data_IF_140950601346
#
_entry.id   IF_140950601346
#
_cell.length_a   1.000
_cell.length_b   1.000
_cell.length_c   1.000
_cell.angle_alpha   90.00
_cell.angle_beta   90.00
_cell.angle_gamma   90.00
#
_symmetry.space_group_name_H-M   'P 1'
#
loop_
_entity.id
_entity.type
_entity.pdbx_description
1 polymer ?
#
# COMPACT_ATOMS: atom_id res chain seq x y z
N UNK A 1 7.30 -9.51 41.53
CA UNK A 1 7.92 -10.15 40.68
C UNK A 1 6.74 -11.80 40.50
N UNK A 2 6.10 -11.32 39.28
CA UNK A 2 5.17 -12.22 39.03
C UNK A 2 5.45 -12.33 37.33
N UNK A 3 5.62 -13.32 36.80
CA UNK A 3 5.90 -13.70 35.34
C UNK A 3 4.56 -13.84 34.45
N UNK A 4 4.77 -13.01 33.28
CA UNK A 4 3.79 -13.47 32.35
C UNK A 4 3.66 -14.91 31.87
N UNK A 5 2.67 -15.72 31.84
CA UNK A 5 2.79 -17.20 31.09
C UNK A 5 2.57 -16.98 29.62
N UNK A 6 3.62 -17.50 28.79
CA UNK A 6 3.40 -17.53 27.44
C UNK A 6 2.14 -18.74 26.52
N UNK A 7 1.63 -18.12 25.86
CA UNK A 7 0.60 -18.54 25.03
C UNK A 7 1.26 -19.90 24.06
N UNK A 8 1.05 -20.82 23.80
CA UNK A 8 0.79 -22.20 23.20
C UNK A 8 0.80 -21.49 21.38
N UNK A 9 1.81 -22.19 20.58
CA UNK A 9 1.74 -21.79 19.34
C UNK A 9 0.77 -22.82 18.63
N UNK A 10 -0.15 -22.47 17.86
CA UNK A 10 -1.05 -23.42 17.02
C UNK A 10 -0.37 -23.45 16.09
N UNK A 11 -0.46 -25.24 15.25
CA UNK A 11 0.16 -25.67 14.37
C UNK A 11 -0.47 -25.52 13.39
N UNK A 12 -0.40 -25.84 12.07
CA UNK A 12 -1.21 -25.51 10.91
C UNK A 12 -1.16 -27.08 10.39
N UNK A 13 -2.59 -27.11 9.50
CA UNK A 13 -2.48 -28.17 8.97
C UNK A 13 -2.38 -28.80 8.13
N UNK A 14 -1.96 -29.92 8.32
CA UNK A 14 -1.52 -30.60 7.10
C UNK A 14 -2.27 -30.95 5.94
N UNK A 15 -1.94 -30.42 4.40
CA UNK A 15 -2.59 -30.30 3.21
C UNK A 15 -2.56 -32.39 2.56
N UNK A 16 -2.95 -33.14 2.49
CA UNK A 16 -2.68 -34.59 2.22
C UNK A 16 -2.72 -34.29 0.71
N UNK A 17 -1.94 -34.66 -0.40
CA UNK A 17 -1.89 -35.01 -1.58
C UNK A 17 -2.29 -36.08 -2.01
N UNK A 18 -3.20 -36.10 -2.89
CA UNK A 18 -3.83 -37.22 -3.94
C UNK A 18 -3.24 -36.76 -5.28
N UNK A 19 -2.33 -37.97 -5.63
CA UNK A 19 -1.98 -38.63 -6.78
C UNK A 19 -2.66 -39.49 -7.81
N UNK A 20 -3.36 -39.12 -8.83
CA UNK A 20 -3.93 -40.02 -9.36
C UNK A 20 -3.63 -38.98 -10.93
N UNK A 21 -3.34 -39.38 -12.05
CA UNK A 21 -3.11 -40.72 -12.69
C UNK A 21 -2.75 -40.54 -14.42
N UNK A 22 -1.94 -40.97 -15.01
CA UNK A 22 -2.09 -41.00 -16.48
C UNK A 22 -3.11 -41.69 -17.60
N UNK A 23 -3.35 -40.91 -18.57
CA UNK A 23 -4.04 -41.89 -19.43
C UNK A 23 -3.24 -40.95 -20.53
N UNK A 24 -2.39 -42.23 -21.39
CA UNK A 24 -1.86 -42.28 -22.54
C UNK A 24 -2.75 -42.60 -23.44
N UNK A 25 -3.24 -41.94 -24.60
CA UNK A 25 -3.73 -42.14 -26.41
C UNK A 25 -2.68 -42.19 -27.06
N UNK A 26 -2.33 -42.92 -28.19
CA UNK A 26 -2.25 -43.11 -29.69
C UNK A 26 -2.82 -43.16 -30.17
N UNK A 27 -2.66 -42.46 -31.59
CA UNK A 27 -3.30 -42.83 -33.06
C UNK A 27 -3.16 -41.99 -33.97
N UNK A 28 -2.06 -42.33 -34.76
CA UNK A 28 -2.23 -43.39 -36.04
C UNK A 28 -2.13 -42.11 -37.28
N UNK A 29 -0.73 -42.54 -37.96
CA UNK A 29 -0.37 -41.89 -39.37
C UNK A 29 -1.66 -42.27 -40.37
N UNK A 30 -1.85 -41.31 -41.35
CA UNK A 30 -2.08 -41.87 -42.69
C UNK A 30 -1.30 -41.02 -43.72
N UNK A 31 -0.77 -41.55 -44.25
CA UNK A 31 -0.06 -41.34 -45.72
C UNK A 31 -1.02 -40.81 -46.90
N UNK A 32 -0.96 -40.22 -47.61
CA UNK A 32 -1.93 -39.91 -48.94
C UNK A 32 -1.42 -39.21 -50.04
N UNK A 33 -0.49 -40.07 -50.86
CA UNK A 33 -0.28 -39.53 -52.31
C UNK A 33 -0.44 -38.29 -53.38
N UNK A 34 0.58 -38.27 -53.52
CA UNK A 34 1.12 -37.64 -55.08
C UNK A 34 -0.07 -37.47 -55.87
N UNK A 35 -0.54 -36.00 -56.33
CA UNK A 35 -0.46 -35.79 -58.04
C UNK A 35 0.27 -34.20 -58.23
N UNK A 36 0.70 -34.54 -59.97
CA UNK A 36 1.36 -33.96 -60.73
C UNK A 36 -0.14 -32.82 -61.21
N UNK A 37 0.59 -31.75 -61.11
CA UNK A 37 0.08 -30.65 -62.09
C UNK A 37 0.85 -29.67 -62.93
N UNK A 38 -0.02 -29.80 -64.37
CA UNK A 38 0.93 -29.14 -65.41
C UNK A 38 1.14 -27.45 -64.97
N UNK A 39 2.09 -26.63 -65.55
CA UNK A 39 1.58 -25.33 -65.77
C UNK A 39 0.76 -24.49 -66.31
N UNK A 40 0.33 -23.59 -66.07
CA UNK A 40 -0.96 -22.57 -66.06
C UNK A 40 0.04 -21.32 -65.99
N UNK A 41 -0.60 -20.30 -67.27
CA UNK A 41 -0.16 -19.40 -67.14
C UNK A 41 -0.75 -18.14 -66.13
N UNK A 42 -0.23 -18.17 -65.33
CA UNK A 42 -1.01 -16.45 -64.62
C UNK A 42 -0.62 -15.34 -64.76
N UNK A 43 -1.96 -14.62 -65.45
CA UNK A 43 -2.27 -13.25 -65.23
C UNK A 43 -1.82 -12.64 -63.93
N UNK A 44 -0.49 -11.79 -64.01
CA UNK A 44 -0.90 -10.96 -62.64
C UNK A 44 -1.80 -10.06 -62.53
N UNK A 45 -2.29 -10.21 -61.06
CA UNK A 45 -3.45 -9.75 -60.44
C UNK A 45 -2.79 -8.77 -59.40
N UNK A 46 -3.13 -7.61 -59.62
CA UNK A 46 -2.48 -6.18 -58.72
C UNK A 46 -3.13 -6.93 -57.32
N UNK A 47 -2.13 -6.51 -56.75
CA UNK A 47 -2.10 -6.95 -54.90
C UNK A 47 -2.95 -5.70 -54.73
N UNK A 48 -4.09 -6.15 -54.08
CA UNK A 48 -4.58 -4.97 -53.17
C UNK A 48 -3.81 -5.42 -51.73
N UNK A 49 -3.55 -4.36 -50.86
CA UNK A 49 -2.36 -4.51 -50.09
C UNK A 49 -4.07 -4.77 -49.24
N UNK A 50 -3.84 -5.60 -47.48
CA UNK A 50 -4.77 -5.47 -46.84
C UNK A 50 -5.46 -4.25 -46.15
N UNK A 51 -6.59 -3.98 -45.36
CA UNK A 51 -6.29 -2.78 -44.61
C UNK A 51 -5.54 -2.67 -43.42
N UNK A 52 -4.84 -2.01 -43.10
CA UNK A 52 -4.51 -1.87 -41.84
C UNK A 52 -5.15 -2.01 -41.05
N UNK A 53 -5.20 -2.54 -40.16
CA UNK A 53 -5.93 -2.77 -38.69
C UNK A 53 -6.28 -1.05 -38.01
N UNK A 54 -7.13 -0.78 -37.38
CA UNK A 54 -6.99 0.29 -36.55
C UNK A 54 -6.21 -0.02 -35.66
N UNK A 55 -5.49 1.52 -35.37
CA UNK A 55 -4.52 1.53 -34.11
C UNK A 55 -5.50 1.28 -33.02
N UNK A 56 -5.30 0.48 -31.78
CA UNK A 56 -5.66 0.02 -30.67
C UNK A 56 -5.71 1.12 -29.51
N UNK A 57 -7.08 1.90 -29.20
CA UNK A 57 -7.24 3.36 -28.81
C UNK A 57 -5.79 3.34 -27.57
N UNK A 58 -5.00 3.91 -27.60
CA UNK A 58 -4.21 4.00 -26.62
C UNK A 58 -4.42 4.32 -24.75
N UNK A 59 -4.26 3.34 -24.33
CA UNK A 59 -4.23 3.37 -22.55
C UNK A 59 -4.48 4.77 -22.26
N UNK A 60 -5.11 4.84 -21.87
CA UNK A 60 -5.01 6.52 -20.58
C UNK A 60 -3.37 6.24 -20.09
N UNK A 61 -2.98 7.54 -20.20
CA UNK A 61 -1.28 7.68 -19.67
C UNK A 61 -1.90 8.03 -18.20
N UNK A 62 -1.93 7.34 -16.66
CA UNK A 62 -1.66 7.61 -16.04
C UNK A 62 -0.67 8.35 -15.48
N UNK A 63 -0.88 9.47 -14.57
CA UNK A 63 0.14 10.26 -13.67
C UNK A 63 1.10 9.56 -13.06
N UNK A 64 2.24 9.18 -12.80
CA UNK A 64 2.81 8.61 -11.82
C UNK A 64 2.40 8.98 -10.32
N UNK A 65 2.61 8.58 -9.75
CA UNK A 65 1.94 8.72 -8.39
C UNK A 65 3.21 9.73 -7.57
N UNK A 66 2.68 10.35 -6.47
CA UNK A 66 3.77 11.48 -5.90
C UNK A 66 4.78 11.02 -5.67
N UNK A 67 6.18 11.69 -5.60
CA UNK A 67 7.32 11.03 -5.21
C UNK A 67 7.82 11.52 -3.67
N UNK A 68 8.75 10.87 -2.90
CA UNK A 68 9.05 11.60 -1.60
C UNK A 68 9.79 13.16 -1.85
N UNK A 69 9.41 13.68 -1.18
CA UNK A 69 9.56 15.17 -1.29
C UNK A 69 10.71 15.55 0.82
N UNK A 70 11.48 16.09 0.62
CA UNK A 70 12.47 16.74 1.29
C UNK A 70 11.97 17.94 1.67
N UNK A 71 11.34 17.91 3.15
CA UNK A 71 10.70 19.13 4.03
C UNK A 71 12.35 19.64 4.48
N UNK A 72 13.12 20.71 4.47
CA UNK A 72 14.04 21.08 4.94
C UNK A 72 13.90 22.24 6.27
N UNK A 73 12.77 22.28 6.78
CA UNK A 73 12.60 22.64 8.11
C UNK A 73 12.28 21.82 9.15
N UNK A 74 12.18 20.32 8.79
CA UNK A 74 11.81 18.81 9.08
C UNK A 74 12.74 17.89 9.95
N UNK A 75 12.98 17.28 10.72
CA UNK A 75 13.85 16.67 11.03
C UNK A 75 14.03 15.11 10.10
N UNK A 76 15.04 14.11 10.60
CA UNK A 76 15.25 13.25 9.42
C UNK A 76 14.37 12.44 9.92
N UNK A 77 13.83 12.19 11.37
CA UNK A 77 12.29 11.62 11.60
C UNK A 77 11.50 12.26 12.11
N UNK A 78 10.18 12.20 11.40
CA UNK A 78 9.09 13.00 11.49
C UNK A 78 8.02 12.57 12.22
N UNK A 79 7.71 12.75 13.84
CA UNK A 79 6.65 12.69 14.15
C UNK A 79 5.05 13.59 14.45
N UNK A 80 5.65 14.77 14.25
CA UNK A 80 4.31 15.75 13.82
C UNK A 80 4.65 16.68 12.65
N UNK A 81 3.57 17.45 12.25
CA UNK A 81 4.07 18.62 11.07
C UNK A 81 4.31 19.61 12.94
N UNK A 82 4.01 21.33 11.86
CA UNK A 82 4.03 22.63 12.07
C UNK A 82 2.99 22.94 12.84
N UNK A 83 2.90 23.79 13.42
CA UNK A 83 1.51 23.92 14.42
C UNK A 83 0.79 25.22 13.14
N UNK A 84 -0.07 25.04 12.16
CA UNK A 84 -0.49 25.89 10.90
C UNK A 84 -1.92 26.61 11.48
N UNK A 85 -2.26 27.49 10.88
CA UNK A 85 -3.02 28.40 10.90
C UNK A 85 -4.04 28.27 9.24
N UNK A 86 -5.02 27.79 8.57
CA UNK A 86 -5.65 26.58 9.97
C UNK A 86 -4.87 25.49 11.01
N UNK A 87 -5.48 24.98 12.09
CA UNK A 87 -4.88 24.16 12.42
C UNK A 87 -4.87 22.78 11.64
N UNK A 88 -4.16 22.10 11.42
CA UNK A 88 -4.13 20.58 10.53
C UNK A 88 -3.67 19.52 11.41
N UNK A 89 -4.15 18.56 11.30
CA UNK A 89 -3.40 17.27 11.73
C UNK A 89 -3.46 16.09 10.47
N UNK A 90 -2.83 14.60 10.59
CA UNK A 90 -2.66 13.84 9.42
C UNK A 90 -3.20 12.56 9.85
N UNK A 91 -4.21 12.19 9.35
CA UNK A 91 -4.65 10.75 9.52
C UNK A 91 -3.75 10.04 8.99
N UNK A 92 -2.80 8.51 9.46
CA UNK A 92 -2.10 8.06 8.83
C UNK A 92 -2.37 6.55 9.37
N UNK A 93 -2.21 5.99 8.21
CA UNK A 93 -2.91 4.46 8.40
C UNK A 93 -1.98 3.60 7.94
N UNK A 94 -1.77 2.09 9.27
CA UNK A 94 -0.58 1.16 8.43
C UNK A 94 -1.82 0.36 7.59
N UNK A 95 -1.25 -0.23 6.33
CA UNK A 95 -1.87 -0.76 5.19
C UNK A 95 -1.75 -1.95 5.08
N UNK A 96 -2.41 -2.70 5.81
CA UNK A 96 -2.44 -4.04 5.80
C UNK A 96 -3.73 -4.75 6.18
N UNK A 97 -4.26 -6.14 5.71
CA UNK A 97 -5.43 -6.15 6.39
C UNK A 97 -6.50 -6.89 5.44
N UNK A 98 -7.58 -6.67 5.65
CA UNK A 98 -9.17 -6.80 4.79
C UNK A 98 -9.01 -5.87 3.77
N UNK A 99 -8.87 -6.13 2.47
CA UNK A 99 -9.04 -4.90 1.57
C UNK A 99 -10.56 -3.89 1.61
N UNK A 100 -11.57 -5.10 2.09
CA UNK A 100 -13.10 -4.32 2.26
C UNK A 100 -12.66 -3.47 3.20
N UNK A 101 -12.51 -3.56 4.54
CA UNK A 101 -12.24 -3.12 5.24
C UNK A 101 -11.36 -1.59 5.30
N UNK A 102 -10.50 -1.66 4.37
CA UNK A 102 -9.27 -0.67 3.89
C UNK A 102 -10.04 0.08 3.00
N UNK A 103 -11.58 -0.51 1.94
CA UNK A 103 -11.82 0.55 1.43
C UNK A 103 -13.02 1.60 2.02
N UNK A 104 -13.56 0.58 3.14
CA UNK A 104 -14.70 0.98 3.94
C UNK A 104 -13.62 2.61 4.68
N UNK A 105 -12.54 2.43 5.22
CA UNK A 105 -12.23 3.62 5.82
C UNK A 105 -11.70 4.32 5.12
N UNK A 106 -11.35 4.21 3.43
CA UNK A 106 -10.92 5.55 2.58
C UNK A 106 -12.59 5.86 2.31
N UNK A 107 -13.44 5.31 2.43
CA UNK A 107 -15.01 5.69 1.67
C UNK A 107 -15.28 6.88 2.66
N UNK A 108 -15.28 6.44 4.19
CA UNK A 108 -15.81 7.32 5.36
C UNK A 108 -14.74 8.51 5.00
N UNK A 109 -13.51 8.28 5.17
CA UNK A 109 -12.90 9.58 4.88
C UNK A 109 -13.24 10.96 3.65
N UNK A 110 -13.43 9.99 2.89
CA UNK A 110 -13.49 10.89 1.42
C UNK A 110 -15.32 10.83 1.55
N UNK A 111 -16.76 10.98 2.47
CA UNK A 111 -16.96 10.99 2.69
C UNK A 111 -17.42 12.60 3.68
N UNK A 112 -16.67 12.44 4.66
CA UNK A 112 -16.47 13.80 5.20
C UNK A 112 -15.19 14.73 4.33
N UNK A 113 -14.95 14.31 3.56
CA UNK A 113 -14.25 15.76 2.14
C UNK A 113 -12.77 15.90 2.92
N UNK A 114 -12.08 14.34 3.74
CA UNK A 114 -10.80 14.35 3.98
C UNK A 114 -9.83 13.57 3.22
N UNK A 115 -8.84 13.85 3.43
CA UNK A 115 -7.96 13.21 2.47
C UNK A 115 -6.54 12.80 3.80
N UNK A 116 -5.89 11.05 3.75
CA UNK A 116 -5.36 10.37 4.86
C UNK A 116 -3.95 10.30 3.69
N UNK A 117 -3.45 9.78 4.90
CA UNK A 117 -1.69 8.41 4.29
C UNK A 117 -2.15 7.52 4.90
N UNK A 118 -1.78 6.85 3.80
CA UNK A 118 -1.43 5.47 4.30
C UNK A 118 -0.21 4.49 3.54
N UNK A 119 0.21 4.23 4.47
CA UNK A 119 1.33 3.56 4.44
C UNK A 119 1.53 1.82 4.48
N UNK A 120 1.89 1.52 3.40
CA UNK A 120 1.21 -0.18 2.78
C UNK A 120 2.19 -1.08 2.75
N UNK A 121 2.09 -2.20 3.26
CA UNK A 121 2.88 -3.07 3.21
C UNK A 121 3.21 -3.98 1.73
N UNK A 122 4.31 -4.12 1.45
CA UNK A 122 4.34 -4.84 0.13
C UNK A 122 3.60 -6.18 -0.36
N UNK A 123 3.96 -7.13 0.61
CA UNK A 123 3.35 -8.07 -0.03
C UNK A 123 1.53 -7.88 0.28
N UNK A 124 0.87 -7.25 1.19
CA UNK A 124 -0.03 -6.63 0.82
C UNK A 124 -0.51 -6.09 -0.23
N UNK A 125 0.42 -5.09 -1.47
CA UNK A 125 -0.05 -4.97 -2.48
C UNK A 125 0.42 -5.74 -3.21
N UNK A 126 1.10 -7.08 -3.42
CA UNK A 126 1.20 -7.82 -4.34
C UNK A 126 -0.23 -8.93 -4.06
N UNK A 127 -0.66 -8.70 -3.07
CA UNK A 127 -2.27 -9.55 -2.93
C UNK A 127 -3.10 -9.17 -3.37
N UNK A 128 -3.36 -7.50 -3.34
CA UNK A 128 -4.55 -7.10 -3.81
C UNK A 128 -4.14 -5.33 -4.24
N UNK A 129 -3.18 -5.76 -6.12
CA UNK A 129 -2.77 -4.39 -6.81
C UNK A 129 -3.98 -3.43 -6.72
N UNK A 130 -4.70 -3.57 -7.05
CA UNK A 130 -6.19 -2.48 -7.32
C UNK A 130 -6.21 -1.60 -5.76
N UNK A 131 -5.36 -1.97 -4.68
CA UNK A 131 -5.72 -0.96 -3.39
C UNK A 131 -4.95 0.07 -3.56
N UNK A 132 -3.07 0.05 -4.32
CA UNK A 132 -2.19 1.19 -4.60
C UNK A 132 -3.05 2.06 -5.40
N UNK A 133 -3.85 1.55 -6.40
CA UNK A 133 -4.76 2.62 -7.02
C UNK A 133 -5.74 3.35 -6.55
N UNK A 134 -6.71 2.51 -6.10
CA UNK A 134 -7.84 3.16 -4.97
C UNK A 134 -7.24 4.17 -3.90
N UNK A 135 -6.29 3.89 -3.49
CA UNK A 135 -5.59 4.93 -2.38
C UNK A 135 -5.28 6.40 -3.16
N UNK A 136 -4.80 6.06 -4.30
CA UNK A 136 -4.01 7.26 -5.08
C UNK A 136 -5.11 8.55 -6.05
N UNK A 137 -6.38 7.33 -6.19
CA UNK A 137 -7.77 7.82 -6.83
C UNK A 137 -8.19 9.00 -5.78
N UNK A 138 -8.24 8.39 -4.55
CA UNK A 138 -8.56 8.91 -3.24
C UNK A 138 -8.46 10.28 -3.04
N UNK A 139 -7.31 10.94 -3.37
CA UNK A 139 -5.92 11.95 -3.65
C UNK A 139 -5.34 11.90 -2.15
N UNK A 140 -5.46 10.73 -1.60
CA UNK A 140 -3.94 10.12 -0.60
C UNK A 140 -3.51 9.77 -0.95
N UNK A 141 -1.65 10.41 0.22
CA UNK A 141 -0.52 9.86 -0.19
C UNK A 141 -0.85 8.68 0.51
N UNK A 142 0.08 7.55 -0.05
CA UNK A 142 0.62 6.06 -0.34
C UNK A 142 2.04 6.29 -0.20
N UNK A 143 2.71 5.41 0.87
CA UNK A 143 3.81 5.11 1.27
C UNK A 143 4.27 3.68 1.39
N UNK A 144 5.64 3.58 1.96
CA UNK A 144 6.24 1.93 2.67
C UNK A 144 6.20 2.01 3.98
N UNK A 145 5.27 0.81 3.72
CA UNK A 145 5.34 0.30 5.46
C UNK A 145 6.37 -1.00 5.07
N UNK A 146 7.23 -1.41 4.85
CA UNK A 146 8.07 -2.61 4.75
C UNK A 146 7.31 -3.49 3.93
N UNK A 147 8.53 -4.49 3.33
CA UNK A 147 7.85 -5.79 2.49
C UNK A 147 7.13 -6.91 3.47
N UNK A 148 7.33 -7.30 4.34
CA UNK A 148 6.61 -8.28 4.83
C UNK A 148 6.27 -7.92 6.81
N UNK A 149 6.43 -6.49 6.94
CA UNK A 149 5.46 -6.20 8.08
C UNK A 149 6.11 -6.82 9.20
N UNK A 150 7.74 -7.16 9.37
CA UNK A 150 8.66 -7.84 10.19
C UNK A 150 9.19 -6.63 11.33
N UNK A 151 9.61 -6.94 12.33
CA UNK A 151 10.09 -5.69 13.23
C UNK A 151 11.57 -5.35 12.83
N UNK A 152 11.60 -4.66 11.93
CA UNK A 152 12.51 -3.76 11.20
C UNK A 152 13.86 -3.35 12.01
N UNK A 153 13.75 -2.75 13.61
CA UNK A 153 14.95 -2.61 13.93
C UNK A 153 15.78 -3.42 14.54
N UNK A 154 14.88 -5.23 14.68
CA UNK A 154 15.96 -5.95 14.75
C UNK A 154 16.84 -6.65 13.86
N UNK A 155 16.50 -5.77 12.57
CA UNK A 155 17.14 -6.82 11.47
C UNK A 155 18.26 -6.64 11.19
N UNK A 156 19.39 -7.54 10.80
CA UNK A 156 20.46 -6.91 10.07
C UNK A 156 20.25 -5.45 9.41
N UNK A 157 21.32 -5.15 8.35
CA UNK A 157 21.42 -3.98 7.73
C UNK A 157 20.75 -4.73 6.37
N UNK A 158 21.67 -5.78 5.94
CA UNK A 158 20.94 -6.62 4.41
C UNK A 158 19.39 -6.62 4.90
N UNK A 159 18.74 -7.20 5.56
CA UNK A 159 17.56 -7.38 5.78
C UNK A 159 16.61 -6.46 5.98
N UNK A 160 17.04 -5.66 6.65
CA UNK A 160 16.22 -4.14 6.27
C UNK A 160 16.18 -3.47 5.31
N UNK A 161 17.62 -3.15 4.39
CA UNK A 161 17.28 -2.77 3.21
C UNK A 161 16.60 -3.70 2.13
N UNK A 162 16.71 -4.71 2.38
CA UNK A 162 16.11 -5.67 1.20
C UNK A 162 14.41 -5.41 1.87
N UNK A 163 13.57 -5.03 3.21
CA UNK A 163 12.47 -4.53 3.74
C UNK A 163 12.29 -3.28 2.88
N UNK A 164 12.77 -2.42 3.07
CA UNK A 164 12.31 -0.88 2.26
C UNK A 164 12.48 -1.32 1.15
N UNK A 165 13.33 -1.50 0.53
CA UNK A 165 13.60 -1.54 -1.36
C UNK A 165 12.51 -2.70 -2.05
N UNK A 166 12.70 -3.75 -1.37
CA UNK A 166 11.37 -4.20 -2.04
C UNK A 166 10.09 -4.34 -1.74
N UNK A 167 9.56 -3.67 -0.62
CA UNK A 167 8.20 -2.88 -1.04
C UNK A 167 8.68 -1.33 -1.51
N UNK A 168 9.10 -0.51 -2.18
CA UNK A 168 9.39 0.31 -2.84
C UNK A 168 9.81 0.04 -4.06
N UNK A 169 9.87 -1.10 -4.83
CA UNK A 169 10.10 -1.62 -5.66
C UNK A 169 8.54 -1.95 -6.50
N UNK A 170 7.74 -2.47 -5.38
CA UNK A 170 6.27 -2.89 -5.09
C UNK A 170 5.37 -1.53 -5.76
N UNK A 171 5.82 -0.54 -4.95
CA UNK A 171 4.78 0.60 -4.74
C UNK A 171 5.29 1.37 -6.10
N UNK A 172 6.89 1.18 -6.75
CA UNK A 172 6.98 1.92 -8.36
C UNK A 172 6.64 1.22 -9.23
N UNK A 173 6.75 -0.20 -9.27
CA UNK A 173 5.92 -1.18 -10.28
C UNK A 173 4.40 -0.80 -10.40
N UNK A 174 3.11 -0.54 -9.44
CA UNK A 174 1.88 -0.59 -9.67
C UNK A 174 1.68 1.08 -9.84
N UNK A 175 2.40 1.75 -9.19
CA UNK A 175 1.95 3.49 -8.96
C UNK A 175 2.89 4.46 -9.97
N UNK A 176 4.31 3.85 -10.15
CA UNK A 176 5.14 4.79 -11.18
C UNK A 176 6.23 5.52 -10.55
N UNK A 177 5.88 5.22 -8.77
CA UNK A 177 6.69 6.21 -7.76
C UNK A 177 6.87 5.46 -6.64
N UNK A 178 7.97 5.20 -5.75
CA UNK A 178 8.04 4.80 -4.68
C UNK A 178 7.00 5.14 -3.18
N UNK A 179 6.08 5.99 -3.65
CA UNK A 179 5.57 6.48 -2.81
C UNK A 179 6.03 7.83 -1.62
N UNK A 180 4.99 8.25 -1.67
CA UNK A 180 5.47 9.68 -0.71
C UNK A 180 6.21 9.54 0.99
N UNK A 181 6.12 8.49 1.32
CA UNK A 181 6.63 8.51 3.06
C UNK A 181 7.12 6.54 3.25
N UNK A 182 8.31 7.38 3.92
CA UNK A 182 8.20 5.20 4.65
C UNK A 182 8.12 5.22 6.14
N UNK A 183 7.45 4.39 6.29
CA UNK A 183 7.29 4.05 8.00
C UNK A 183 7.47 2.58 8.61
N UNK A 184 8.73 2.74 9.52
CA UNK A 184 9.14 1.49 10.34
C UNK A 184 8.18 0.44 10.95
N UNK A 185 8.16 -0.47 10.04
CA UNK A 185 7.05 -1.78 10.80
C UNK A 185 7.12 -2.46 12.48
N UNK A 186 6.62 -2.39 12.91
CA UNK A 186 6.19 -2.95 14.47
C UNK A 186 7.07 -2.32 15.43
N UNK A 187 7.43 -0.62 15.20
CA UNK A 187 8.00 0.22 15.67
C UNK A 187 7.32 1.29 15.69
N UNK A 188 7.35 2.12 16.68
CA UNK A 188 6.71 3.72 17.07
C UNK A 188 7.94 4.29 15.91
N UNK A 189 9.05 3.76 15.87
CA UNK A 189 10.51 4.90 15.92
C UNK A 189 11.58 4.14 15.07
N UNK A 190 11.74 4.77 13.94
CA UNK A 190 13.02 4.01 13.65
C UNK A 190 14.20 4.59 13.75
N UNK A 191 15.08 3.09 14.06
CA UNK A 191 16.40 3.33 14.61
C UNK A 191 17.26 4.18 13.29
N UNK A 192 18.81 4.39 13.94
CA UNK A 192 19.66 5.29 13.28
C UNK A 192 20.27 4.55 12.11
N UNK A 193 19.77 2.85 12.11
CA UNK A 193 20.09 2.22 11.11
C UNK A 193 19.20 2.17 9.29
N UNK A 194 17.84 2.23 10.32
CA UNK A 194 16.65 1.76 9.66
C UNK A 194 16.43 3.37 8.72
N UNK A 195 16.34 4.49 9.25
CA UNK A 195 16.82 5.80 9.02
C UNK A 195 17.75 6.59 7.48
N UNK A 196 18.66 5.90 8.14
CA UNK A 196 19.80 5.95 6.82
C UNK A 196 19.81 4.85 5.87
N UNK A 197 19.20 4.00 6.04
CA UNK A 197 18.84 2.87 5.22
C UNK A 197 17.51 3.78 3.82
N UNK A 198 16.39 3.70 5.02
CA UNK A 198 15.07 4.38 4.11
C UNK A 198 15.95 6.18 3.32
N UNK A 199 16.75 6.53 3.79
CA UNK A 199 17.95 7.77 2.95
C UNK A 199 17.96 7.35 1.75
N UNK A 200 18.80 6.07 1.82
CA UNK A 200 19.64 5.69 1.02
C UNK A 200 18.04 4.88 -0.22
N UNK A 201 17.25 4.56 0.01
CA UNK A 201 16.40 3.91 -0.43
C UNK A 201 15.66 5.15 -1.59
N UNK A 202 15.82 6.17 -0.93
CA UNK A 202 15.28 7.41 -1.94
C UNK A 202 14.42 8.03 -1.03
N UNK A 203 14.17 8.03 0.61
CA UNK A 203 12.96 8.63 1.43
C UNK A 203 14.05 9.76 2.11
N UNK A 204 13.88 10.79 1.89
CA UNK A 204 14.41 11.65 2.79
C UNK A 204 13.98 12.14 4.80
N UNK A 205 12.85 11.62 4.91
CA UNK A 205 12.20 11.62 5.82
C UNK A 205 11.67 9.93 6.24
N UNK A 206 11.94 9.86 7.35
CA UNK A 206 10.92 8.51 8.15
C UNK A 206 9.56 9.02 8.87
N UNK A 207 8.27 8.51 9.02
CA UNK A 207 7.31 9.25 9.22
C UNK A 207 6.73 8.18 10.33
N UNK A 208 6.79 8.78 11.62
CA UNK A 208 6.78 8.19 13.00
C UNK A 208 5.39 9.13 13.28
N UNK A 209 4.76 8.70 14.59
CA UNK A 209 4.02 10.04 14.85
C UNK A 209 3.73 10.15 16.29
N UNK A 210 3.16 10.71 16.76
CA UNK A 210 3.00 11.55 18.46
C UNK A 210 1.32 11.19 19.41
N UNK A 211 0.72 10.48 18.31
CA UNK A 211 -0.85 9.87 18.66
C UNK A 211 -0.48 8.82 17.96
N UNK A 212 -1.00 7.93 18.92
CA UNK A 212 -1.26 6.07 18.29
C UNK A 212 -3.27 6.37 19.26
N UNK A 213 -3.93 5.53 18.16
CA UNK A 213 -5.30 5.03 18.23
C UNK A 213 -5.15 4.15 19.21
N UNK A 214 -4.42 3.06 19.39
CA UNK A 214 -4.50 1.73 19.84
C UNK A 214 -5.70 0.72 19.50
N UNK A 215 -5.87 1.26 18.18
CA UNK A 215 -7.08 0.40 17.27
C UNK A 215 -6.84 -0.66 17.44
N UNK A 216 -5.47 -1.34 16.88
CA UNK A 216 -4.63 -2.34 16.77
C UNK A 216 -5.00 -3.48 17.73
N UNK A 217 -5.01 -3.17 18.69
CA UNK A 217 -5.71 -3.81 20.32
C UNK A 217 -7.19 -4.32 20.12
N UNK A 218 -8.49 -3.64 19.36
CA UNK A 218 -9.61 -4.33 18.94
C UNK A 218 -10.04 -3.57 20.36
N UNK A 219 -10.26 -2.25 20.84
CA UNK A 219 -10.50 -1.66 22.33
C UNK A 219 -12.29 -1.05 21.97
N UNK A 220 -12.58 -1.31 20.99
CA UNK A 220 -14.26 -0.61 20.81
C UNK A 220 -13.79 0.61 19.83
N UNK A 221 -14.90 1.07 19.04
CA UNK A 221 -14.84 2.41 18.55
C UNK A 221 -14.68 3.82 19.13
N UNK A 222 -15.41 4.14 20.47
CA UNK A 222 -15.28 4.95 21.35
C UNK A 222 -14.28 4.81 22.19
N UNK A 223 -13.22 3.95 22.08
CA UNK A 223 -12.02 3.81 22.82
C UNK A 223 -11.11 4.35 21.58
N UNK A 224 -11.10 3.82 21.02
CA UNK A 224 -10.68 4.45 19.56
C UNK A 224 -10.19 5.98 19.50
N UNK A 225 -11.48 6.93 19.27
CA UNK A 225 -11.81 8.08 19.61
C UNK A 225 -11.15 8.58 20.47
N UNK A 226 -11.50 8.15 21.69
CA UNK A 226 -11.03 8.60 23.22
C UNK A 226 -9.58 8.93 23.03
N UNK A 227 -8.97 7.41 22.36
CA UNK A 227 -7.15 7.23 22.56
C UNK A 227 -7.02 8.92 21.74
N UNK A 228 -7.21 8.86 20.80
CA UNK A 228 -6.82 10.21 19.69
C UNK A 228 -7.02 11.48 20.42
N UNK A 229 -8.30 12.00 20.43
CA UNK A 229 -8.93 12.60 21.20
C UNK A 229 -8.09 12.97 22.63
N UNK A 230 -7.62 12.24 23.23
CA UNK A 230 -7.16 12.83 24.61
C UNK A 230 -5.90 13.57 24.18
N UNK A 231 -4.64 13.49 23.47
CA UNK A 231 -3.35 13.82 23.04
C UNK A 231 -3.16 14.58 21.82
N UNK A 232 -4.73 14.13 20.57
CA UNK A 232 -4.22 15.10 19.39
C UNK A 232 -4.11 16.61 19.70
N UNK A 233 -3.37 17.55 19.17
CA UNK A 233 -3.55 18.51 19.11
C UNK A 233 -2.84 19.31 17.44
N UNK A 234 -2.78 20.76 16.98
CA UNK A 234 -2.11 21.49 15.53
C UNK A 234 -0.74 20.35 15.10
N UNK A 235 -1.00 19.93 14.53
CA UNK A 235 0.30 19.76 13.75
C UNK A 235 0.67 17.77 13.91
N UNK A 236 -0.41 17.30 14.87
CA UNK A 236 -0.34 15.55 15.52
C UNK A 236 -0.22 14.72 13.98
N UNK A 237 0.24 13.69 14.12
CA UNK A 237 0.50 12.64 13.04
C UNK A 237 -0.43 11.45 14.23
N UNK A 238 -1.39 11.12 13.41
CA UNK A 238 -2.21 9.93 14.79
C UNK A 238 -1.74 8.55 13.80
N UNK A 239 -1.34 7.35 14.25
CA UNK A 239 -1.32 5.80 14.03
C UNK A 239 -2.57 5.72 14.17
N UNK A 240 -3.33 4.84 13.02
CA UNK A 240 -4.56 3.99 12.77
C UNK A 240 -3.87 2.90 11.87
N UNK A 241 -5.00 1.49 11.65
CA UNK A 241 -4.74 0.34 11.32
C UNK A 241 -5.72 0.29 10.21
N UNK A 242 -6.15 -0.19 9.08
CA UNK A 242 -6.66 -0.86 8.11
C UNK A 242 -7.75 -1.85 8.78
N UNK A 243 -6.61 -3.11 9.38
CA UNK A 243 -6.74 -4.12 9.43
C UNK A 243 -8.35 -4.28 10.23
N UNK A 244 -8.85 -3.31 10.63
CA UNK A 244 -9.35 -3.55 12.27
C UNK A 244 -10.72 -2.76 11.91
N UNK A 245 -11.89 -3.68 12.48
CA UNK A 245 -13.55 -2.97 12.31
C UNK A 245 -13.81 -2.04 12.96
N UNK A 246 -13.13 -1.86 14.03
CA UNK A 246 -13.38 -0.73 15.31
C UNK A 246 -13.24 0.45 14.63
N UNK A 247 -11.91 0.58 13.69
CA UNK A 247 -11.13 1.59 13.36
C UNK A 247 -12.37 2.06 12.31
N UNK A 248 -13.16 1.49 11.38
CA UNK A 248 -13.89 1.94 10.35
C UNK A 248 -15.15 2.34 11.65
N UNK A 249 -15.67 2.20 12.63
CA UNK A 249 -16.14 2.23 13.38
C UNK A 249 -16.61 3.83 14.16
N UNK A 250 -15.30 3.88 14.43
CA UNK A 250 -14.63 5.07 14.78
C UNK A 250 -14.65 6.19 14.31
N UNK A 251 -14.24 6.04 13.17
CA UNK A 251 -13.80 6.92 11.87
C UNK A 251 -14.87 7.94 12.08
N UNK A 252 -16.31 7.96 11.64
CA UNK A 252 -17.29 9.22 11.71
C UNK A 252 -17.24 10.17 12.53
N UNK A 253 -17.25 9.69 13.76
CA UNK A 253 -17.19 10.49 15.01
C UNK A 253 -15.63 10.95 15.27
N UNK A 254 -14.89 10.21 14.97
CA UNK A 254 -13.79 10.61 15.81
C UNK A 254 -13.17 12.35 14.69
N UNK A 255 -13.58 12.02 12.62
CA UNK A 255 -12.90 13.24 12.02
C UNK A 255 -14.77 14.00 12.55
N UNK A 256 -15.47 13.75 12.81
CA UNK A 256 -16.59 15.05 13.77
C UNK A 256 -16.02 15.57 15.03
N UNK A 257 -15.34 15.02 15.78
CA UNK A 257 -14.86 15.55 16.83
C UNK A 257 -13.61 16.14 16.38
N UNK A 258 -12.99 15.77 15.71
CA UNK A 258 -11.72 17.02 15.07
C UNK A 258 -12.22 17.89 14.65
N UNK A 259 -13.35 18.01 13.38
CA UNK A 259 -14.00 19.38 13.11
C UNK A 259 -14.24 20.36 14.21
N UNK A 260 -15.33 19.46 14.94
CA UNK A 260 -15.31 20.53 16.01
C UNK A 260 -14.65 21.02 16.95
N UNK A 261 -13.13 20.42 17.25
CA UNK A 261 -12.13 21.14 17.56
C UNK A 261 -11.50 22.44 16.61
N UNK A 262 -11.79 22.50 15.23
CA UNK A 262 -11.09 23.14 14.11
C UNK A 262 -9.91 22.21 13.53
N UNK A 263 -9.63 21.31 13.84
CA UNK A 263 -8.54 20.61 13.39
C UNK A 263 -8.94 19.80 12.29
N UNK A 264 -8.57 20.68 11.29
CA UNK A 264 -8.39 20.03 9.76
C UNK A 264 -7.48 18.55 9.76
N UNK A 265 -7.90 17.18 9.36
CA UNK A 265 -7.49 16.29 8.48
C UNK A 265 -6.85 16.68 7.52
N UNK A 266 -5.82 16.40 7.07
CA UNK A 266 -5.19 16.49 5.68
C UNK A 266 -4.24 15.05 5.58
N UNK A 267 -3.71 15.24 3.97
CA UNK A 267 -2.45 14.05 4.21
C UNK A 267 -0.94 14.07 5.11
N UNK A 268 0.06 13.90 5.27
CA UNK A 268 1.07 14.31 5.99
C UNK A 268 1.65 14.44 4.85
N UNK A 269 1.79 15.27 3.47
CA UNK A 269 2.31 15.87 2.42
C UNK A 269 1.87 17.31 2.70
N UNK A 270 0.57 17.32 2.45
CA UNK A 270 -0.40 18.59 2.91
C UNK A 270 0.10 18.87 4.15
N UNK A 271 0.05 18.27 5.20
CA UNK A 271 0.49 18.97 6.40
C UNK A 271 2.27 19.82 6.97
N UNK A 272 2.81 19.12 6.31
CA UNK A 272 4.18 19.62 6.17
C UNK A 272 4.62 20.78 5.12
N UNK A 273 3.59 21.20 4.11
CA UNK A 273 3.61 21.98 3.03
C UNK A 273 3.17 23.57 3.30
#
# INVERSE_FOLDING_TARGET
MTTPAEDPAAAPPRRAALLTGLALTAGTLTAGCSAQASPDTARAQPRTTPPTPPAAPSAPVVPPAPAPRRFPAQPSEITHGPRTNPPKVALTFHGQGDPAIATSVLGEAEKAGVRVTVLAVGTWLDEHPGIARRILDGGHDLGNHTLHHLDINAMSQTEAAAEIRGCADRLKRLTGSIGTWFRPSRSPRASALVQRLAQDAGYPHTLSYDVDSLDFTSPGAAAVTRNVLATVRPGSVVSLHFGYADTVAALPDLLHELDRRGLRPVTTTELLS
#
